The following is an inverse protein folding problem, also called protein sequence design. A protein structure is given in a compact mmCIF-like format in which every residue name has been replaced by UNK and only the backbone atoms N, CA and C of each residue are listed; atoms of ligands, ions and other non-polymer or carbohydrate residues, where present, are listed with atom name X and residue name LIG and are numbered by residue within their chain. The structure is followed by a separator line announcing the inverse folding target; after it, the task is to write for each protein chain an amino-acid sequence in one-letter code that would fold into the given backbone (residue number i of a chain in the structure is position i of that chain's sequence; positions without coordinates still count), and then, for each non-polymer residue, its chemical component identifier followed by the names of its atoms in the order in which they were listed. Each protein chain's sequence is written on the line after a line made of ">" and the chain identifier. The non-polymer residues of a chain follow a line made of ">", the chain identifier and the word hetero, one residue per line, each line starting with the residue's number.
data_IF_900865597612
#
_entry.id   IF_900865597612
#
_cell.length_a   1.000
_cell.length_b   1.000
_cell.length_c   1.000
_cell.angle_alpha   90.00
_cell.angle_beta   90.00
_cell.angle_gamma   90.00
#
_symmetry.space_group_name_H-M   'P 1'
#
loop_
_entity.id
_entity.type
_entity.pdbx_description
1 polymer ?
#
# COMPACT_ATOMS: atom_id res chain seq x y z
N UNK A 1 -23.01 45.28 4.14
CA UNK A 1 -22.13 44.20 3.12
C UNK A 1 -22.10 42.90 3.95
N UNK A 2 -22.67 42.19 5.15
CA UNK A 2 -22.79 41.18 5.62
C UNK A 2 -24.14 40.32 4.75
N UNK A 3 -25.14 40.16 4.26
CA UNK A 3 -25.79 39.36 4.28
C UNK A 3 -25.32 38.11 3.16
N UNK A 4 -24.82 38.99 1.92
CA UNK A 4 -24.22 38.24 0.92
C UNK A 4 -23.35 36.71 1.10
N UNK A 5 -22.12 37.10 2.10
CA UNK A 5 -21.60 35.18 2.44
C UNK A 5 -22.42 35.07 3.39
N UNK A 6 -23.51 35.27 4.03
CA UNK A 6 -24.20 34.56 4.75
C UNK A 6 -25.40 33.35 3.97
N UNK A 7 -25.59 33.91 2.67
CA UNK A 7 -26.80 33.36 1.69
C UNK A 7 -25.60 32.07 1.13
N UNK A 8 -24.07 32.52 0.90
CA UNK A 8 -23.34 31.64 -0.29
C UNK A 8 -23.10 30.67 1.20
N UNK A 9 -22.58 30.78 2.38
CA UNK A 9 -22.64 29.67 3.37
C UNK A 9 -23.85 28.99 3.22
N UNK A 10 -24.81 29.11 3.33
CA UNK A 10 -26.10 28.45 3.30
C UNK A 10 -26.40 27.33 2.20
N UNK A 11 -25.91 28.17 0.89
CA UNK A 11 -25.94 27.62 -0.39
C UNK A 11 -24.83 26.02 -0.21
N UNK A 12 -23.94 26.58 0.11
CA UNK A 12 -22.71 25.51 0.12
C UNK A 12 -22.81 24.49 0.97
N UNK A 13 -23.70 24.75 2.49
CA UNK A 13 -23.70 23.59 3.50
C UNK A 13 -25.16 22.51 2.62
N UNK A 14 -26.09 23.47 1.64
CA UNK A 14 -27.15 23.00 1.43
C UNK A 14 -26.69 21.92 -0.14
N UNK A 15 -25.28 22.13 -0.56
CA UNK A 15 -24.87 21.12 -1.48
C UNK A 15 -24.10 20.18 -0.71
N UNK A 16 -23.37 20.37 -0.07
CA UNK A 16 -22.66 19.39 1.14
C UNK A 16 -23.42 18.74 1.49
N UNK A 17 -24.70 18.50 1.94
CA UNK A 17 -25.91 17.90 2.80
C UNK A 17 -26.21 16.72 1.69
N UNK A 18 -26.61 17.38 0.04
CA UNK A 18 -27.20 16.80 -0.82
C UNK A 18 -26.03 15.45 -1.42
N UNK A 19 -24.91 15.88 -1.36
CA UNK A 19 -23.85 15.31 -2.09
C UNK A 19 -23.74 13.88 -0.66
N UNK A 20 -23.66 14.19 0.59
CA UNK A 20 -24.15 13.02 1.08
C UNK A 20 -25.01 12.59 1.36
N UNK A 21 -25.83 12.86 0.90
CA UNK A 21 -27.72 12.08 1.07
C UNK A 21 -27.60 11.36 -0.58
N UNK A 22 -26.86 11.41 -1.58
CA UNK A 22 -26.50 10.84 -3.00
C UNK A 22 -25.92 10.04 -2.47
N UNK A 23 -24.36 10.19 -2.39
CA UNK A 23 -23.08 9.42 -1.89
C UNK A 23 -23.79 8.18 -0.73
N UNK A 24 -25.00 8.11 0.43
CA UNK A 24 -25.15 7.72 1.36
C UNK A 24 -26.62 6.89 0.39
N UNK A 25 -27.36 6.97 -0.36
CA UNK A 25 -28.80 6.15 -1.02
C UNK A 25 -28.30 4.79 -1.68
N UNK A 26 -26.60 5.22 -2.51
CA UNK A 26 -26.24 3.93 -3.13
C UNK A 26 -25.42 3.06 -1.98
N UNK A 27 -25.25 3.59 -1.02
CA UNK A 27 -24.80 1.97 0.15
C UNK A 27 -26.24 1.41 0.70
N UNK A 28 -27.32 1.84 0.47
CA UNK A 28 -28.90 1.33 0.50
C UNK A 28 -29.36 0.23 -0.36
N UNK A 29 -28.91 0.45 -1.52
CA UNK A 29 -29.53 -0.61 -2.81
C UNK A 29 -28.66 -1.28 -3.13
N UNK A 30 -27.61 -2.00 -2.53
CA UNK A 30 -26.71 -3.56 -3.24
C UNK A 30 -26.64 -4.17 -2.27
N UNK A 31 -26.69 -5.91 -1.89
CA UNK A 31 -25.83 -6.54 -1.45
C UNK A 31 -24.85 -6.48 -1.24
N UNK A 32 -24.17 -5.07 -0.97
CA UNK A 32 -22.41 -4.76 -0.84
C UNK A 32 -22.55 -3.87 0.46
N UNK A 33 -23.74 -4.03 1.63
CA UNK A 33 -23.78 -3.44 2.33
C UNK A 33 -22.92 -4.23 3.94
N UNK A 34 -22.50 -5.35 3.08
CA UNK A 34 -21.35 -5.90 4.51
C UNK A 34 -19.89 -6.03 3.50
N UNK A 35 -18.92 -5.80 4.35
CA UNK A 35 -17.23 -6.14 3.82
C UNK A 35 -17.36 -7.69 3.55
N UNK A 36 -17.51 -8.83 2.34
CA UNK A 36 -17.54 -9.84 3.18
C UNK A 36 -16.18 -10.24 3.44
N UNK A 37 -16.21 -11.09 4.54
CA UNK A 37 -15.08 -11.45 5.41
C UNK A 37 -13.95 -12.09 4.51
N UNK A 38 -14.33 -12.93 2.99
CA UNK A 38 -13.67 -13.14 1.99
C UNK A 38 -12.57 -12.20 1.38
N UNK A 39 -13.15 -10.95 1.59
CA UNK A 39 -12.55 -9.91 0.57
C UNK A 39 -11.41 -9.29 1.94
N UNK A 40 -11.72 -9.21 3.16
CA UNK A 40 -11.04 -8.83 4.43
C UNK A 40 -9.55 -9.75 4.16
N UNK A 41 -10.02 -10.92 4.23
CA UNK A 41 -9.21 -12.15 4.42
C UNK A 41 -8.30 -12.60 3.49
N UNK A 42 -8.62 -11.92 1.75
CA UNK A 42 -7.78 -11.88 0.39
C UNK A 42 -6.87 -11.03 0.99
N UNK A 43 -7.26 -9.88 1.51
CA UNK A 43 -6.47 -8.47 1.44
C UNK A 43 -5.75 -8.64 2.64
N UNK A 44 -5.62 -8.97 3.58
CA UNK A 44 -4.97 -9.46 4.72
C UNK A 44 -3.92 -11.01 4.53
N UNK A 45 -4.41 -11.62 3.58
CA UNK A 45 -3.39 -12.23 2.98
C UNK A 45 -2.45 -11.94 1.98
N UNK A 46 -2.75 -10.98 0.89
CA UNK A 46 -2.07 -10.30 0.05
C UNK A 46 -0.98 -9.37 0.73
N UNK A 47 -1.52 -8.37 2.40
CA UNK A 47 -0.81 -7.72 2.85
C UNK A 47 0.50 -8.47 3.69
N UNK A 48 0.05 -9.46 3.95
CA UNK A 48 1.29 -10.97 4.65
C UNK A 48 2.40 -11.17 3.79
N UNK A 49 1.57 -11.37 2.38
CA UNK A 49 2.81 -11.79 1.62
C UNK A 49 4.05 -10.86 0.90
N UNK A 50 2.86 -9.35 0.72
CA UNK A 50 4.17 -8.43 0.52
C UNK A 50 5.18 -8.46 1.87
N UNK A 51 4.57 -8.37 3.02
CA UNK A 51 5.32 -8.13 4.44
C UNK A 51 6.51 -8.97 4.37
N UNK A 52 5.97 -10.13 4.35
CA UNK A 52 7.00 -11.33 3.97
C UNK A 52 8.17 -11.32 2.93
N UNK A 53 7.66 -10.45 1.87
CA UNK A 53 8.46 -10.53 0.86
C UNK A 53 9.78 -9.44 0.64
N UNK A 54 8.92 -8.27 1.91
CA UNK A 54 10.18 -6.89 2.12
C UNK A 54 11.41 -7.93 3.53
N UNK A 55 10.66 -8.65 4.07
CA UNK A 55 11.63 -9.68 5.16
C UNK A 55 12.74 -9.98 4.45
N UNK A 56 12.18 -10.73 3.31
CA UNK A 56 13.47 -11.94 2.59
C UNK A 56 14.32 -11.10 2.10
N UNK A 57 14.18 -10.27 1.62
CA UNK A 57 15.11 -8.73 1.02
C UNK A 57 15.62 -7.80 1.75
N UNK A 58 15.09 -7.61 3.39
CA UNK A 58 15.95 -7.70 4.40
C UNK A 58 17.24 -8.59 4.74
N UNK A 59 16.87 -9.55 5.08
CA UNK A 59 17.50 -10.33 5.24
C UNK A 59 18.52 -10.89 4.57
N UNK A 60 18.35 -10.97 3.25
CA UNK A 60 19.59 -10.54 2.21
C UNK A 60 20.65 -9.82 2.29
N UNK A 61 20.05 -8.54 2.46
CA UNK A 61 20.68 -7.34 2.22
C UNK A 61 21.68 -7.48 3.54
N UNK A 62 20.77 -7.69 4.50
CA UNK A 62 21.24 -7.88 6.47
C UNK A 62 22.60 -8.75 5.95
N UNK A 63 22.66 -10.12 5.11
CA UNK A 63 23.56 -11.04 5.25
C UNK A 63 24.66 -10.64 4.89
N UNK A 64 24.87 -9.75 3.42
CA UNK A 64 25.66 -8.96 2.66
C UNK A 64 26.46 -7.91 3.43
N UNK A 65 25.82 -7.01 4.44
CA UNK A 65 26.43 -6.02 5.11
C UNK A 65 27.03 -7.25 6.11
N UNK A 66 26.52 -8.32 6.69
CA UNK A 66 27.81 -8.68 7.94
C UNK A 66 28.83 -9.44 7.70
N UNK A 67 28.49 -9.77 5.94
CA UNK A 67 29.45 -10.45 5.36
C UNK A 67 30.87 -9.17 5.05
N UNK A 68 30.31 -8.07 4.39
CA UNK A 68 31.09 -7.43 4.43
C UNK A 68 32.04 -6.71 5.65
N UNK A 69 31.44 -6.41 6.76
CA UNK A 69 31.86 -6.11 7.94
C UNK A 69 32.62 -7.08 8.67
N UNK A 70 32.52 -8.49 8.22
CA UNK A 70 33.55 -9.23 8.41
C UNK A 70 34.54 -9.78 8.02
N UNK A 71 34.39 -9.43 6.51
CA UNK A 71 35.61 -9.98 5.31
C UNK A 71 36.39 -8.23 5.98
N UNK A 72 36.11 -7.10 6.18
CA UNK A 72 37.11 -6.11 6.77
C UNK A 72 36.94 -5.17 5.08
N UNK A 73 35.83 -5.26 4.43
CA UNK A 73 35.27 -4.74 3.09
C UNK A 73 36.03 -5.42 1.86
N UNK A 74 36.23 -7.14 1.96
CA UNK A 74 36.85 -7.96 0.90
C UNK A 74 36.05 -8.41 0.23
N UNK A 75 35.04 -8.74 1.15
CA UNK A 75 33.53 -8.68 0.49
C UNK A 75 32.68 -7.86 -0.18
N UNK A 76 33.02 -6.88 -0.79
CA UNK A 76 32.48 -5.55 -1.77
C UNK A 76 31.00 -6.16 -2.43
N UNK A 77 30.05 -5.51 -2.25
CA UNK A 77 28.90 -5.44 -3.54
C UNK A 77 28.68 -4.19 -3.57
N UNK A 78 28.02 -4.07 -5.54
CA UNK A 78 27.90 -2.88 -5.55
C UNK A 78 26.02 -2.88 -5.79
N UNK A 79 25.70 -1.79 -5.76
CA UNK A 79 24.12 -1.64 -5.81
C UNK A 79 23.51 -2.08 -6.75
N UNK A 80 24.25 -2.60 -7.45
CA UNK A 80 24.08 -3.46 -9.09
C UNK A 80 23.40 -4.79 -8.67
N UNK A 81 24.67 -5.27 -7.57
CA UNK A 81 24.78 -6.90 -7.00
C UNK A 81 23.22 -6.71 -5.70
N UNK A 82 23.09 -5.69 -5.54
CA UNK A 82 21.98 -5.90 -4.07
C UNK A 82 20.76 -6.16 -5.48
N UNK A 83 20.75 -5.13 -6.02
CA UNK A 83 19.24 -4.89 -6.93
C UNK A 83 18.73 -6.08 -8.27
N UNK A 84 20.18 -7.17 -8.27
CA UNK A 84 20.29 -8.47 -9.81
C UNK A 84 20.04 -9.81 -8.17
N UNK A 85 20.58 -9.23 -6.88
CA UNK A 85 19.96 -10.57 -5.77
C UNK A 85 18.42 -10.51 -5.67
N UNK A 86 18.31 -8.60 -5.22
CA UNK A 86 16.39 -8.68 -5.23
C UNK A 86 15.87 -8.97 -6.64
N UNK A 87 16.64 -8.78 -7.65
CA UNK A 87 15.64 -9.41 -8.56
C UNK A 87 15.37 -10.74 -8.99
N UNK A 88 16.33 -11.42 -8.41
CA UNK A 88 16.24 -12.98 -8.38
C UNK A 88 14.97 -13.70 -8.01
N UNK A 89 15.51 -13.03 -6.53
CA UNK A 89 14.96 -13.69 -5.21
C UNK A 89 13.01 -12.98 -5.99
N UNK A 90 12.86 -12.31 -6.40
CA UNK A 90 11.42 -12.08 -6.89
C UNK A 90 10.88 -12.55 -7.79
N UNK A 91 11.76 -12.92 -9.03
CA UNK A 91 11.40 -13.73 -10.39
C UNK A 91 11.25 -15.12 -9.79
N UNK A 92 12.20 -15.59 -8.59
CA UNK A 92 11.76 -16.91 -8.10
C UNK A 92 10.28 -17.64 -7.09
N UNK A 93 9.48 -16.15 -6.75
CA UNK A 93 8.71 -15.92 -5.99
C UNK A 93 7.57 -15.94 -7.16
N UNK A 94 7.44 -15.83 -8.33
CA UNK A 94 6.64 -16.04 -9.24
C UNK A 94 5.84 -14.12 -9.33
N UNK A 95 6.76 -13.35 -9.47
CA UNK A 95 6.56 -11.82 -9.43
C UNK A 95 7.98 -11.40 -11.04
N UNK A 96 7.08 -10.99 -11.76
CA UNK A 96 7.99 -10.83 -12.69
C UNK A 96 8.35 -8.80 -12.43
N UNK A 97 9.34 -8.58 -13.10
CA UNK A 97 10.33 -7.91 -13.53
C UNK A 97 9.63 -6.31 -13.77
N UNK A 98 9.03 -5.55 -12.95
CA UNK A 98 8.07 -4.46 -13.73
C UNK A 98 9.39 -3.46 -14.34
#
# INVERSE_FOLDING_TARGET
>A
MKKFKLNDIKSQIKSILKALVAFNKDKTYSKSKYIRVSKVKFRISKMLKRYKRLLKIYWTIDTKNKNYRQSDGTEEYSASDIYNMVTKLLDNDGYKKV
#
